data_IF_969548026414
#
_entry.id   IF_969548026414
#
_cell.length_a   1.000
_cell.length_b   1.000
_cell.length_c   1.000
_cell.angle_alpha   90.00
_cell.angle_beta   90.00
_cell.angle_gamma   90.00
#
_symmetry.space_group_name_H-M   'P 1'
#
loop_
_entity.id
_entity.type
_entity.pdbx_description
1 polymer ?
#
# COMPACT_ATOMS: atom_id res chain seq x y z
N UNK A 1 -30.12 -17.46 17.34
CA UNK A 1 -30.31 -16.26 17.26
C UNK A 1 -31.28 -15.47 15.94
N UNK A 2 -30.59 -15.67 15.15
CA UNK A 2 -30.87 -14.74 13.88
C UNK A 2 -32.17 -15.37 12.61
N UNK A 3 -32.11 -16.46 12.93
CA UNK A 3 -33.51 -17.56 12.78
C UNK A 3 -34.67 -16.93 13.61
N UNK A 4 -34.79 -16.72 14.89
CA UNK A 4 -35.54 -16.38 16.09
C UNK A 4 -36.06 -15.10 15.99
N UNK A 5 -35.13 -14.24 15.75
CA UNK A 5 -35.66 -12.94 15.29
C UNK A 5 -36.37 -12.75 14.08
N UNK A 6 -36.09 -13.25 12.53
CA UNK A 6 -36.45 -13.33 11.54
C UNK A 6 -38.06 -14.30 11.82
N UNK A 7 -38.52 -15.18 12.64
CA UNK A 7 -39.36 -15.88 12.56
C UNK A 7 -40.44 -14.96 13.44
N UNK A 8 -39.64 -14.01 14.70
CA UNK A 8 -40.54 -13.29 15.36
C UNK A 8 -41.17 -11.81 14.89
N UNK A 9 -40.17 -11.26 13.34
CA UNK A 9 -40.27 -10.15 13.21
C UNK A 9 -41.29 -10.13 11.59
N UNK A 10 -40.85 -11.31 11.32
CA UNK A 10 -41.64 -11.66 9.76
C UNK A 10 -41.35 -11.00 9.12
N UNK A 11 -40.42 -10.00 8.26
CA UNK A 11 -40.01 -8.76 7.64
C UNK A 11 -40.42 -9.44 6.06
N UNK A 12 -40.88 -8.01 5.46
CA UNK A 12 -41.52 -8.34 4.30
C UNK A 12 -39.68 -7.83 3.40
N UNK A 13 -39.17 -7.12 3.91
CA UNK A 13 -38.17 -7.12 3.17
C UNK A 13 -36.87 -7.47 4.27
N UNK A 14 -35.49 -7.13 3.90
CA UNK A 14 -34.53 -7.41 4.97
C UNK A 14 -32.89 -7.48 4.35
N UNK A 15 -32.38 -6.45 4.76
CA UNK A 15 -31.69 -6.01 4.47
C UNK A 15 -30.00 -6.30 5.43
N UNK A 16 -29.17 -7.74 5.53
CA UNK A 16 -28.33 -7.96 6.26
C UNK A 16 -27.35 -6.74 6.33
N UNK A 17 -26.54 -5.92 7.69
CA UNK A 17 -26.19 -5.37 7.75
C UNK A 17 -25.01 -6.00 9.27
N UNK A 18 -23.94 -5.28 9.43
CA UNK A 18 -22.93 -5.88 10.01
C UNK A 18 -22.13 -6.53 9.84
N UNK A 19 -21.38 -6.74 9.21
CA UNK A 19 -20.35 -7.98 8.82
C UNK A 19 -19.40 -7.50 7.47
N UNK A 20 -18.57 -8.65 7.53
CA UNK A 20 -17.77 -8.85 6.35
C UNK A 20 -18.97 -9.81 5.48
N UNK A 21 -18.81 -9.28 3.64
CA UNK A 21 -19.43 -10.23 2.87
C UNK A 21 -19.58 -11.50 3.28
N UNK A 22 -19.22 -12.49 3.05
CA UNK A 22 -19.68 -13.38 3.83
C UNK A 22 -20.86 -13.98 5.35
N UNK A 23 -20.50 -12.73 5.83
CA UNK A 23 -21.58 -12.83 7.02
C UNK A 23 -22.96 -12.10 6.50
N UNK A 24 -22.90 -11.23 5.55
CA UNK A 24 -24.68 -10.71 5.05
C UNK A 24 -24.85 -11.74 3.54
N UNK A 25 -24.26 -12.62 3.31
CA UNK A 25 -24.89 -13.45 2.55
C UNK A 25 -24.98 -14.71 3.63
N UNK A 26 -24.41 -15.49 4.27
CA UNK A 26 -24.79 -16.45 5.27
C UNK A 26 -26.24 -16.00 6.07
N UNK A 27 -26.44 -14.45 6.21
CA UNK A 27 -27.33 -14.14 7.08
C UNK A 27 -28.75 -13.44 5.75
N UNK A 28 -28.54 -13.29 4.97
CA UNK A 28 -28.99 -13.28 3.68
C UNK A 28 -29.92 -14.62 3.39
N UNK A 29 -28.91 -15.81 3.27
CA UNK A 29 -29.84 -17.12 3.40
C UNK A 29 -30.61 -17.51 4.80
N UNK A 30 -30.18 -17.03 5.96
CA UNK A 30 -30.84 -17.63 6.97
C UNK A 30 -32.30 -16.60 7.07
N UNK A 31 -32.26 -15.56 6.42
CA UNK A 31 -34.06 -14.53 6.26
C UNK A 31 -34.69 -15.46 5.40
N UNK A 32 -33.76 -16.05 4.11
CA UNK A 32 -34.44 -16.62 3.13
C UNK A 32 -35.13 -17.74 3.38
N UNK A 33 -34.20 -18.94 4.27
CA UNK A 33 -34.95 -19.72 4.91
C UNK A 33 -36.30 -20.03 5.96
N UNK A 34 -36.43 -18.34 6.42
CA UNK A 34 -37.55 -18.14 7.14
C UNK A 34 -38.63 -17.80 6.27
N UNK A 35 -38.67 -17.79 5.37
CA UNK A 35 -39.40 -17.51 4.41
C UNK A 35 -39.49 -15.75 3.39
N UNK A 36 -38.77 -15.50 3.75
CA UNK A 36 -38.56 -13.99 3.27
C UNK A 36 -38.10 -14.22 1.36
N UNK A 37 -38.58 -13.46 0.44
CA UNK A 37 -38.53 -14.28 -0.77
C UNK A 37 -37.33 -13.86 -1.01
N UNK A 38 -36.32 -13.90 -1.37
CA UNK A 38 -35.42 -13.85 -2.21
C UNK A 38 -34.82 -12.17 -2.92
N UNK A 39 -35.69 -12.10 -3.67
CA UNK A 39 -36.33 -10.68 -4.21
C UNK A 39 -36.57 -9.72 -3.39
N UNK A 40 -36.81 -10.48 -2.05
CA UNK A 40 -36.96 -9.10 -0.75
C UNK A 40 -36.04 -9.00 -0.11
N UNK A 41 -34.40 -10.02 -0.32
CA UNK A 41 -33.27 -9.66 0.51
C UNK A 41 -32.26 -8.77 -0.07
N UNK A 42 -31.87 -7.60 0.18
CA UNK A 42 -30.98 -6.54 -0.20
C UNK A 42 -29.41 -6.76 0.51
N UNK A 43 -28.66 -7.18 -0.22
CA UNK A 43 -27.54 -7.55 -0.06
C UNK A 43 -26.70 -6.22 -0.88
N UNK A 44 -25.99 -5.23 0.41
CA UNK A 44 -25.48 -3.95 0.44
C UNK A 44 -24.59 -3.64 0.92
N UNK A 45 -23.42 -3.20 0.13
CA UNK A 45 -22.47 -2.84 0.61
C UNK A 45 -22.25 -1.55 0.91
N UNK A 46 -21.08 -0.77 2.04
CA UNK A 46 -21.17 0.61 1.94
C UNK A 46 -21.62 1.30 0.77
N UNK A 47 -22.30 2.58 0.65
CA UNK A 47 -22.43 3.62 -0.04
C UNK A 47 -23.61 2.80 -0.91
N UNK A 48 -23.85 1.81 -1.14
CA UNK A 48 -25.20 1.24 -1.73
C UNK A 48 -26.55 2.31 -1.35
N UNK A 49 -27.04 2.40 -1.95
CA UNK A 49 -28.73 3.20 -1.97
C UNK A 49 -29.77 2.15 -2.04
N UNK A 50 -30.91 2.22 -1.14
CA UNK A 50 -31.57 1.30 -1.14
C UNK A 50 -32.60 2.27 -0.46
N UNK A 51 -33.46 2.12 -1.47
CA UNK A 51 -35.05 2.92 -1.46
C UNK A 51 -35.97 1.89 -0.94
N UNK A 52 -36.79 2.19 -0.08
CA UNK A 52 -38.41 1.69 0.53
C UNK A 52 -39.42 2.23 0.23
N UNK A 53 -40.21 1.87 -0.94
CA UNK A 53 -41.17 2.54 -1.76
C UNK A 53 -42.01 1.57 -1.22
N UNK A 54 -43.49 2.01 -1.08
CA UNK A 54 -45.32 1.67 -0.69
C UNK A 54 -44.72 -0.22 0.02
N UNK A 55 -43.69 -0.23 0.89
CA UNK A 55 -43.11 -1.57 1.51
C UNK A 55 -42.29 -2.80 0.11
N UNK A 56 -41.58 -1.84 -0.87
CA UNK A 56 -40.65 -2.91 -1.39
C UNK A 56 -39.44 -2.18 -1.46
N UNK A 57 -38.62 -2.52 -1.12
CA UNK A 57 -37.40 -2.38 -1.24
C UNK A 57 -36.33 -2.57 -2.22
N UNK A 58 -36.08 -1.62 -2.95
CA UNK A 58 -34.79 -1.81 -4.45
C UNK A 58 -33.48 -1.10 -4.17
N UNK A 59 -32.49 -1.65 -4.68
CA UNK A 59 -31.07 -1.23 -4.80
C UNK A 59 -31.15 -0.06 -6.00
N UNK A 60 -31.15 1.11 -5.58
CA UNK A 60 -31.27 2.71 -6.81
C UNK A 60 -30.19 3.05 -7.06
N UNK A 61 -28.97 2.89 -6.46
CA UNK A 61 -27.86 3.51 -7.05
C UNK A 61 -26.73 3.48 -5.56
N UNK A 62 -25.79 4.56 -5.72
CA UNK A 62 -24.74 4.41 -4.83
C UNK A 62 -24.23 5.68 -4.94
N UNK A 63 -23.71 6.10 -3.71
CA UNK A 63 -23.18 7.56 -3.00
C UNK A 63 -21.90 7.29 -3.02
N UNK A 64 -20.76 8.15 -3.27
CA UNK A 64 -19.17 8.19 -2.66
C UNK A 64 -18.90 7.47 -1.10
N UNK A 65 -18.34 6.51 -0.75
CA UNK A 65 -18.06 6.66 0.51
C UNK A 65 -16.85 6.09 0.90
N UNK A 66 -15.88 6.17 1.55
CA UNK A 66 -14.73 5.88 1.55
C UNK A 66 -14.20 5.98 2.79
N UNK A 67 -13.13 5.38 3.06
CA UNK A 67 -12.03 5.25 4.64
C UNK A 67 -12.00 6.92 5.29
N UNK A 68 -11.97 7.24 6.20
CA UNK A 68 -11.35 8.30 6.82
C UNK A 68 -10.40 7.93 7.66
N UNK A 69 -8.93 8.05 7.42
CA UNK A 69 -8.43 7.23 8.24
C UNK A 69 -7.69 8.75 9.41
N UNK A 70 -7.98 8.48 10.67
CA UNK A 70 -7.26 9.31 12.08
C UNK A 70 -6.28 8.99 12.26
N UNK A 71 -5.01 9.64 13.10
CA UNK A 71 -4.04 9.64 13.30
C UNK A 71 -3.92 10.68 14.54
N UNK A 72 -3.57 10.76 15.30
CA UNK A 72 -3.49 11.77 16.44
C UNK A 72 -4.48 13.30 16.43
N UNK A 73 -4.00 13.90 16.27
CA UNK A 73 -4.74 15.38 16.11
C UNK A 73 -5.37 15.63 14.47
N UNK A 74 -4.52 14.71 13.36
CA UNK A 74 -4.70 15.05 12.02
C UNK A 74 -5.60 13.95 11.77
N UNK A 75 -6.58 14.46 10.85
CA UNK A 75 -7.96 13.86 10.46
C UNK A 75 -8.13 13.63 8.79
N UNK A 76 -7.87 12.59 8.33
CA UNK A 76 -8.45 12.51 7.03
C UNK A 76 -6.59 12.58 6.32
N UNK A 77 -5.69 13.14 6.61
CA UNK A 77 -4.25 13.27 5.84
C UNK A 77 -3.65 11.95 5.76
N UNK A 78 -4.22 11.02 6.25
CA UNK A 78 -3.53 9.74 6.43
C UNK A 78 -4.27 9.02 5.28
N UNK A 79 -3.70 9.14 3.48
CA UNK A 79 -3.71 8.29 2.90
C UNK A 79 -3.05 7.34 2.43
N UNK A 80 -3.90 5.91 1.88
CA UNK A 80 -3.61 4.71 1.79
C UNK A 80 -2.30 4.71 1.39
N UNK A 81 -1.45 5.52 0.74
CA UNK A 81 0.04 5.44 0.34
C UNK A 81 0.75 5.63 1.11
N UNK A 82 0.22 6.57 2.12
CA UNK A 82 1.51 6.73 3.41
C UNK A 82 1.10 5.37 4.73
N UNK A 83 -0.11 4.91 4.64
CA UNK A 83 0.14 3.34 4.85
C UNK A 83 0.99 2.20 4.60
N UNK A 84 0.81 2.66 3.28
CA UNK A 84 1.71 1.48 2.48
C UNK A 84 2.71 1.67 2.79
N UNK A 85 3.06 3.22 2.61
CA UNK A 85 4.77 3.72 3.23
C UNK A 85 5.36 2.93 4.27
N UNK A 86 4.71 2.73 5.20
CA UNK A 86 4.61 2.73 6.59
C UNK A 86 4.67 1.50 6.76
N UNK A 87 3.97 0.48 5.98
CA UNK A 87 4.22 -1.07 6.16
C UNK A 87 4.90 -1.00 5.43
N UNK A 88 6.05 -0.87 4.31
CA UNK A 88 6.81 -1.26 3.64
C UNK A 88 8.26 -1.21 4.63
N UNK A 89 8.23 0.45 5.38
CA UNK A 89 9.62 0.47 6.63
C UNK A 89 9.36 -0.11 7.51
N UNK A 90 8.04 -0.90 7.88
CA UNK A 90 7.96 -1.31 9.20
C UNK A 90 8.32 -2.87 8.81
N UNK A 91 8.12 -3.53 8.02
CA UNK A 91 8.22 -5.07 7.33
C UNK A 91 9.65 -5.29 6.57
N UNK A 92 9.92 -4.35 5.91
CA UNK A 92 11.24 -4.68 5.25
C UNK A 92 12.56 -3.47 5.35
N UNK A 93 12.31 -2.46 6.13
CA UNK A 93 12.93 -1.43 6.56
C UNK A 93 13.33 -0.27 5.40
N UNK A 94 14.40 0.30 5.33
CA UNK A 94 14.87 1.84 4.82
C UNK A 94 16.46 1.57 4.68
N UNK A 95 16.73 1.54 3.57
CA UNK A 95 18.55 2.06 2.84
C UNK A 95 18.27 3.39 1.99
N UNK A 96 18.82 4.33 2.54
CA UNK A 96 19.43 5.49 2.37
C UNK A 96 21.01 5.18 1.73
N UNK A 97 21.10 5.97 0.18
CA UNK A 97 22.38 5.46 -0.66
C UNK A 97 23.13 7.04 -1.23
N UNK A 98 23.78 7.30 -0.18
CA UNK A 98 24.34 9.08 -0.44
C UNK A 98 25.38 9.01 -1.62
N UNK A 99 25.78 9.75 -2.09
CA UNK A 99 26.96 9.00 -3.10
C UNK A 99 27.13 11.04 -3.25
N UNK A 100 28.30 11.65 -3.73
CA UNK A 100 29.04 12.83 -4.09
C UNK A 100 29.79 12.67 -5.82
N UNK A 101 28.99 13.58 -6.28
CA UNK A 101 30.01 13.47 -7.69
C UNK A 101 30.34 14.75 -8.40
N UNK A 102 31.03 14.69 -9.56
CA UNK A 102 31.48 15.76 -9.92
C UNK A 102 30.80 15.42 -11.33
N UNK A 103 30.62 16.38 -11.98
CA UNK A 103 29.95 16.34 -13.49
C UNK A 103 31.08 16.69 -14.74
N UNK A 104 32.13 17.71 -14.03
CA UNK A 104 33.20 17.88 -14.65
C UNK A 104 34.24 16.88 -15.14
N UNK A 105 34.64 16.29 -13.98
CA UNK A 105 35.40 15.44 -13.80
C UNK A 105 34.86 13.70 -14.14
N UNK A 106 33.34 13.70 -14.25
CA UNK A 106 32.82 13.03 -14.60
C UNK A 106 33.22 11.42 -13.27
N UNK A 107 32.97 11.57 -12.55
CA UNK A 107 33.57 10.86 -10.90
C UNK A 107 32.84 11.09 -9.96
N UNK A 108 32.75 9.81 -8.80
CA UNK A 108 32.32 9.69 -7.79
C UNK A 108 33.60 10.60 -6.83
N UNK A 109 33.29 11.67 -6.04
CA UNK A 109 34.13 12.34 -5.40
C UNK A 109 34.17 11.81 -3.79
N UNK A 110 32.51 11.30 -3.56
CA UNK A 110 33.00 10.89 -2.39
C UNK A 110 31.40 9.98 -2.21
N UNK A 111 31.48 8.93 -0.73
CA UNK A 111 30.89 7.98 -1.37
C UNK A 111 31.03 6.46 -2.32
N UNK A 112 29.76 5.64 -3.02
CA UNK A 112 28.34 5.75 -2.25
C UNK A 112 28.51 5.12 -0.78
N UNK A 113 27.81 5.81 -0.03
CA UNK A 113 27.44 5.18 1.34
C UNK A 113 26.25 4.56 1.52
N UNK A 114 25.92 3.35 2.42
CA UNK A 114 24.44 3.38 2.91
C UNK A 114 24.60 2.88 4.10
N UNK A 115 22.84 4.04 4.48
CA UNK A 115 22.53 3.82 5.85
C UNK A 115 21.60 3.12 5.88
N UNK A 116 21.30 1.86 6.56
CA UNK A 116 20.00 0.80 7.04
C UNK A 116 19.66 1.24 7.98
N UNK A 117 18.40 1.25 8.48
CA UNK A 117 17.17 1.22 9.43
C UNK A 117 16.50 0.40 9.29
N UNK A 118 16.14 -1.02 10.20
CA UNK A 118 15.16 -1.44 10.48
C UNK A 118 15.34 -3.37 8.99
N UNK A 119 16.28 -2.57 8.59
CA UNK A 119 17.14 -3.59 7.26
C UNK A 119 18.11 -4.62 8.02
N UNK A 120 18.84 -4.49 8.59
CA UNK A 120 20.28 -5.33 8.54
C UNK A 120 20.87 -4.00 10.27
N UNK A 121 21.35 -5.27 11.13
CA UNK A 121 22.04 -4.60 12.37
C UNK A 121 23.79 -4.25 11.84
N UNK A 122 24.24 -5.30 10.81
CA UNK A 122 25.57 -5.21 10.31
C UNK A 122 25.62 -4.37 8.84
N UNK A 123 26.64 -3.05 8.89
CA UNK A 123 27.08 -2.56 7.68
C UNK A 123 27.89 -3.09 6.64
N UNK A 124 28.45 -4.23 7.36
CA UNK A 124 29.41 -4.81 6.30
C UNK A 124 28.85 -5.83 5.27
N UNK A 125 27.38 -5.82 5.05
CA UNK A 125 26.23 -6.62 4.50
C UNK A 125 26.55 -6.13 3.11
N UNK A 126 26.35 -4.50 3.38
CA UNK A 126 26.55 -3.98 2.34
C UNK A 126 28.29 -3.58 1.46
N UNK A 127 29.09 -4.07 2.01
CA UNK A 127 30.65 -4.00 0.86
C UNK A 127 30.32 -4.06 -0.07
N UNK A 128 29.70 -5.50 -0.49
CA UNK A 128 29.69 -6.34 -1.99
C UNK A 128 29.15 -5.33 -2.63
N UNK A 129 27.99 -4.77 -2.25
CA UNK A 129 27.34 -3.76 -3.59
C UNK A 129 27.81 -2.59 -3.75
N UNK A 130 28.56 -1.73 -2.81
CA UNK A 130 29.14 -0.57 -2.90
C UNK A 130 30.46 -0.42 -4.24
N UNK A 131 30.97 -1.42 -4.92
CA UNK A 131 32.01 -0.91 -6.10
C UNK A 131 30.87 -1.41 -7.13
N UNK A 132 29.71 -1.82 -7.15
CA UNK A 132 28.80 -2.00 -8.22
C UNK A 132 28.39 -0.67 -8.30
N UNK A 133 27.51 0.20 -7.51
CA UNK A 133 27.31 1.18 -6.99
C UNK A 133 28.36 2.63 -7.84
N UNK A 134 29.23 2.85 -7.33
CA UNK A 134 30.04 3.48 -7.56
C UNK A 134 30.18 3.35 -9.26
N UNK A 135 30.49 1.80 -9.85
CA UNK A 135 30.85 1.23 -11.50
C UNK A 135 29.38 2.24 -12.32
N UNK A 136 28.31 1.65 -11.76
CA UNK A 136 26.98 2.22 -12.13
C UNK A 136 27.13 3.94 -12.45
N UNK A 137 27.28 4.40 -11.58
CA UNK A 137 27.36 6.00 -11.17
C UNK A 137 28.19 6.43 -12.83
N UNK A 138 29.69 5.90 -12.17
CA UNK A 138 30.71 6.48 -13.52
C UNK A 138 30.60 6.24 -14.43
N UNK A 139 30.09 4.71 -14.98
CA UNK A 139 29.33 4.39 -16.20
C UNK A 139 28.76 5.31 -17.02
N UNK A 140 27.55 5.71 -15.60
CA UNK A 140 26.55 6.71 -16.06
C UNK A 140 27.08 8.47 -16.76
N UNK A 141 27.85 8.80 -15.67
CA UNK A 141 28.37 9.94 -15.94
C UNK A 141 29.67 9.89 -17.33
N UNK A 142 30.17 8.78 -17.78
CA UNK A 142 31.04 8.69 -18.30
C UNK A 142 30.45 8.55 -20.06
N UNK A 143 28.84 8.18 -20.09
CA UNK A 143 27.96 8.16 -20.63
C UNK A 143 27.23 9.81 -21.22
N UNK A 144 27.36 10.86 -20.12
CA UNK A 144 26.97 11.96 -20.18
C UNK A 144 25.62 12.21 -19.49
N UNK A 145 25.63 11.44 -18.62
CA UNK A 145 23.91 11.61 -17.84
C UNK A 145 24.33 12.97 -16.81
N UNK A 146 23.94 13.36 -16.89
CA UNK A 146 23.83 14.95 -15.96
C UNK A 146 22.75 15.04 -15.29
N UNK A 147 21.45 14.20 -15.05
CA UNK A 147 21.06 14.54 -14.31
C UNK A 147 20.57 13.25 -12.82
N UNK A 148 20.82 14.42 -12.07
CA UNK A 148 21.15 13.45 -10.54
C UNK A 148 19.81 12.68 -9.89
N UNK A 149 18.42 12.98 -10.64
CA UNK A 149 17.43 12.34 -10.37
C UNK A 149 17.49 10.57 -11.11
N UNK A 150 18.01 11.32 -12.67
CA UNK A 150 18.22 10.11 -12.94
C UNK A 150 19.23 8.80 -13.05
N UNK A 151 20.38 9.66 -12.47
CA UNK A 151 21.50 8.50 -11.83
C UNK A 151 20.88 8.26 -9.86
N UNK A 152 20.26 8.79 -9.14
CA UNK A 152 19.32 8.10 -8.28
C UNK A 152 18.96 7.05 -8.50
N UNK A 153 18.05 6.96 -10.14
CA UNK A 153 16.94 5.86 -10.61
C UNK A 153 17.72 4.30 -10.29
N UNK A 154 19.09 5.16 -11.26
CA UNK A 154 19.79 4.03 -11.35
C UNK A 154 20.37 3.41 -10.47
N UNK A 155 20.79 4.06 -9.46
CA UNK A 155 21.60 3.53 -8.19
C UNK A 155 20.13 2.75 -7.46
N UNK A 156 19.03 3.20 -7.03
CA UNK A 156 17.82 2.69 -6.77
C UNK A 156 17.78 1.59 -7.18
N UNK A 157 17.79 0.95 -8.59
CA UNK A 157 17.58 -0.11 -9.69
C UNK A 157 18.67 -1.07 -8.93
N UNK A 158 19.59 -0.81 -9.25
CA UNK A 158 20.86 -1.73 -8.86
C UNK A 158 20.74 -2.05 -7.02
N UNK A 159 20.51 -1.28 -6.41
CA UNK A 159 20.55 -2.03 -5.12
C UNK A 159 19.13 -2.59 -4.49
N UNK A 160 18.10 -2.05 -5.56
CA UNK A 160 16.60 -3.07 -5.00
C UNK A 160 17.01 -4.36 -5.94
N UNK A 161 17.68 -4.38 -6.82
CA UNK A 161 18.13 -5.83 -7.36
C UNK A 161 18.74 -6.74 -6.48
N UNK A 162 20.06 -6.26 -6.21
CA UNK A 162 20.44 -7.12 -5.29
C UNK A 162 20.32 -7.45 -3.90
N UNK A 163 19.57 -6.47 -3.31
CA UNK A 163 18.74 -7.10 -2.28
C UNK A 163 17.60 -7.97 -2.39
N UNK A 164 16.87 -7.62 -3.44
CA UNK A 164 15.48 -8.46 -3.44
C UNK A 164 16.13 -10.27 -3.58
N UNK A 165 17.29 -10.11 -4.56
CA UNK A 165 17.88 -11.47 -5.09
C UNK A 165 18.70 -11.93 -3.71
N UNK A 166 19.46 -11.17 -2.73
CA UNK A 166 20.32 -12.07 -1.98
C UNK A 166 19.59 -12.02 -0.35
N UNK A 167 18.44 -10.78 -0.46
CA UNK A 167 17.98 -11.15 1.22
C UNK A 167 16.58 -11.21 0.69
N UNK A 168 15.63 -11.34 -0.38
CA UNK A 168 14.68 -11.78 -0.65
C UNK A 168 13.51 -10.79 0.11
N UNK A 169 13.98 -9.66 0.05
CA UNK A 169 13.20 -7.94 1.19
C UNK A 169 13.24 -7.14 -0.02
N UNK A 170 12.52 -6.28 0.19
CA UNK A 170 11.92 -4.93 -0.63
C UNK A 170 12.09 -3.50 0.21
N UNK A 171 13.17 -3.34 0.80
CA UNK A 171 13.37 -2.10 1.65
C UNK A 171 12.84 -0.90 0.41
N UNK A 172 12.35 0.39 1.18
CA UNK A 172 12.47 1.58 0.77
C UNK A 172 13.91 2.25 0.55
N UNK A 173 14.25 1.85 -0.52
CA UNK A 173 15.47 2.62 -1.11
C UNK A 173 15.32 4.24 -1.49
N UNK A 174 16.07 5.25 -1.00
CA UNK A 174 16.24 6.49 -1.11
C UNK A 174 17.62 6.84 -1.58
N UNK A 175 17.92 7.47 -2.88
CA UNK A 175 19.55 7.91 -3.34
C UNK A 175 19.48 9.15 -3.13
N UNK A 176 20.39 9.50 -2.39
CA UNK A 176 21.10 10.84 -2.48
C UNK A 176 21.94 11.05 -3.53
N UNK A 177 22.17 11.68 -4.25
CA UNK A 177 23.10 12.09 -5.02
C UNK A 177 23.50 13.43 -4.82
N UNK A 178 24.33 14.01 -4.89
CA UNK A 178 25.23 15.45 -4.10
C UNK A 178 25.76 15.85 -5.45
N UNK A 179 25.38 16.54 -6.61
CA UNK A 179 26.60 17.42 -7.40
C UNK A 179 27.53 18.51 -6.92
N UNK A 180 28.59 18.88 -6.56
CA UNK A 180 29.55 19.79 -7.01
C UNK A 180 29.08 21.11 -7.62
#
# INVERSE_FOLDING_TARGET
ELLYCYNIVKPKNVMPIHGEWRHLRANADLAIKTGVPESRVMLAGDGIVVDLVNGKADIVGAVPCGYVYVEGSTVGEVSESLLKDRRVLGEDGFLSIVAAIDFAERKVIAGPQIHARGFSKEESVFEEILPKIKSTLEAALADGVTDTHQLGQMVRRVAGKWVGEKHRRRPMIVPLIISN
#
